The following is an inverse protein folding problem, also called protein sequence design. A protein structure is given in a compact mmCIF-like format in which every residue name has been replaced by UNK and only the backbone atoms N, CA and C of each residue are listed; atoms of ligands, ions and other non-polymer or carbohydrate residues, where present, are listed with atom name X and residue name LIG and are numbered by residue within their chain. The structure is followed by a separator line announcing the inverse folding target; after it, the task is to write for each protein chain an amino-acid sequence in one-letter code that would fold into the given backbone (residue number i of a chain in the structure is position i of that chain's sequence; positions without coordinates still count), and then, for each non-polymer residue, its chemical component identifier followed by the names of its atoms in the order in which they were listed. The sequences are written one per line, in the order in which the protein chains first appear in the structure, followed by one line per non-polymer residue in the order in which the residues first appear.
data_IF_140031853893
#
_entry.id   IF_140031853893
#
_cell.length_a   1.000
_cell.length_b   1.000
_cell.length_c   1.000
_cell.angle_alpha   90.00
_cell.angle_beta   90.00
_cell.angle_gamma   90.00
#
_symmetry.space_group_name_H-M   'P 1'
#
loop_
_entity.id
_entity.type
_entity.pdbx_description
1 polymer ?
#
# COMPACT_ATOMS: atom_id res chain seq x y z
N UNK A 1 5.72 3.52 9.45
CA UNK A 1 4.64 2.92 11.35
C UNK A 1 3.62 3.24 10.70
N UNK A 2 2.87 2.11 10.96
CA UNK A 2 1.30 2.10 10.94
C UNK A 2 0.67 0.50 11.73
N UNK A 3 -0.27 0.68 12.04
CA UNK A 3 -1.57 -0.30 12.42
C UNK A 3 -2.86 -0.43 11.70
N UNK A 4 -2.71 -1.47 11.34
CA UNK A 4 -4.10 -2.30 10.61
C UNK A 4 -5.15 -1.85 10.64
N UNK A 5 -5.53 -0.97 12.23
CA UNK A 5 -6.76 -0.45 12.89
C UNK A 5 -6.97 0.60 12.62
N UNK A 6 -5.65 1.67 12.33
CA UNK A 6 -5.70 3.38 12.47
C UNK A 6 -5.39 3.01 11.13
N UNK A 7 -4.73 2.23 10.34
CA UNK A 7 -4.90 2.25 8.56
C UNK A 7 -5.74 2.41 7.84
N UNK A 8 -6.76 0.81 8.39
CA UNK A 8 -7.82 0.36 7.69
C UNK A 8 -9.07 0.01 8.29
N UNK A 9 -9.12 1.05 9.66
CA UNK A 9 -10.62 0.59 10.32
C UNK A 9 -12.24 1.19 9.61
N UNK A 10 -11.67 2.38 8.92
CA UNK A 10 -12.78 2.83 8.13
C UNK A 10 -13.19 2.32 6.82
N UNK A 11 -12.10 1.96 6.47
CA UNK A 11 -12.42 0.97 5.25
C UNK A 11 -12.72 -0.82 5.26
N UNK A 12 -12.55 -1.20 6.46
CA UNK A 12 -13.11 -2.77 6.81
C UNK A 12 -14.51 -2.61 7.43
N UNK A 13 -15.12 -1.23 8.37
CA UNK A 13 -16.22 -1.15 8.79
C UNK A 13 -16.95 -0.97 7.37
N UNK A 14 -16.59 -0.15 6.63
CA UNK A 14 -17.48 0.48 4.98
C UNK A 14 -17.98 -1.02 4.37
N UNK A 15 -16.58 -2.23 4.53
CA UNK A 15 -16.70 -3.32 3.44
C UNK A 15 -18.02 -4.39 3.27
N UNK A 16 -18.49 -4.24 2.47
CA UNK A 16 -19.43 -5.63 2.29
C UNK A 16 -18.75 -6.61 2.40
N UNK A 17 -19.49 -6.82 3.98
CA UNK A 17 -18.65 -8.29 4.69
C UNK A 17 -20.47 -9.67 3.61
N UNK A 18 -21.04 -9.41 2.99
CA UNK A 18 -21.68 -10.04 2.26
C UNK A 18 -20.72 -10.61 1.01
N UNK A 19 -20.35 -10.23 0.86
CA UNK A 19 -19.36 -10.19 -0.79
C UNK A 19 -18.00 -10.52 -0.21
N UNK A 20 -17.26 -9.95 0.71
CA UNK A 20 -15.78 -9.45 0.77
C UNK A 20 -15.66 -10.69 2.70
N UNK A 21 -14.41 -11.11 2.65
CA UNK A 21 -13.45 -11.63 3.69
C UNK A 21 -12.44 -10.86 3.27
N UNK A 22 -12.89 -9.62 4.80
CA UNK A 22 -11.02 -9.21 4.57
C UNK A 22 -10.06 -9.39 5.64
N UNK A 23 -8.87 -9.72 5.53
CA UNK A 23 -7.68 -10.04 6.64
C UNK A 23 -6.80 -8.38 6.09
N UNK A 24 -6.89 -7.47 7.16
CA UNK A 24 -5.61 -6.74 7.62
C UNK A 24 -4.71 -6.97 8.28
N UNK A 25 -3.70 -7.04 8.11
CA UNK A 25 -2.07 -7.74 9.28
C UNK A 25 -1.65 -6.76 9.52
N UNK A 26 -0.60 -6.66 10.52
CA UNK A 26 0.25 -6.09 11.09
C UNK A 26 1.81 -6.90 10.41
N UNK A 27 2.62 -6.30 9.86
CA UNK A 27 4.12 -6.92 9.69
C UNK A 27 4.59 -6.56 11.12
N UNK A 28 5.41 -7.40 11.31
CA UNK A 28 6.54 -7.73 12.36
C UNK A 28 7.31 -6.36 12.83
N UNK A 29 7.01 -6.03 14.34
CA UNK A 29 7.47 -4.59 14.73
C UNK A 29 6.21 -3.54 14.84
N UNK A 30 4.96 -4.19 14.08
CA UNK A 30 4.22 -3.04 13.84
C UNK A 30 2.86 -3.33 14.16
N UNK A 31 1.63 -2.53 15.05
CA UNK A 31 0.68 -2.51 15.46
C UNK A 31 0.71 -3.75 16.38
N UNK A 32 -0.38 -4.84 16.25
CA UNK A 32 -0.30 -5.92 17.53
C UNK A 32 0.65 -6.97 16.94
N UNK A 33 1.46 -6.80 16.41
CA UNK A 33 2.41 -7.95 15.74
C UNK A 33 3.80 -7.30 16.72
N UNK A 34 3.85 -6.86 17.68
CA UNK A 34 4.70 -6.60 18.55
C UNK A 34 4.51 -7.71 19.54
N UNK A 35 5.56 -8.53 20.10
CA UNK A 35 6.91 -8.39 19.55
C UNK A 35 7.25 -9.04 18.58
N UNK A 36 8.42 -8.90 17.94
CA UNK A 36 9.66 -8.11 18.32
C UNK A 36 9.07 -6.64 18.17
N UNK A 37 9.44 -5.59 19.24
CA UNK A 37 9.44 -4.29 19.18
C UNK A 37 10.16 -3.56 18.34
N UNK A 38 11.48 -3.91 17.86
CA UNK A 38 12.11 -3.43 16.90
C UNK A 38 11.65 -3.52 15.33
N UNK A 39 11.41 -3.21 14.44
CA UNK A 39 11.44 -3.19 13.06
C UNK A 39 12.68 -2.50 12.16
N UNK A 40 13.75 -3.14 11.58
CA UNK A 40 14.88 -2.76 11.28
C UNK A 40 14.88 -2.24 10.02
N UNK A 41 14.14 -1.01 10.04
CA UNK A 41 13.82 0.18 8.35
C UNK A 41 14.63 0.48 7.78
N UNK A 42 16.08 0.11 8.22
CA UNK A 42 17.33 0.44 7.44
C UNK A 42 18.23 -1.21 7.43
N UNK A 43 17.36 -2.41 7.26
CA UNK A 43 17.57 -3.45 7.15
C UNK A 43 17.42 -3.33 5.68
N UNK A 44 18.37 -3.66 4.52
CA UNK A 44 17.90 -4.25 2.76
C UNK A 44 16.90 -5.65 3.02
N UNK A 45 16.21 -5.98 2.36
CA UNK A 45 15.27 -6.83 2.18
C UNK A 45 14.18 -6.89 2.66
N UNK A 46 13.78 -5.87 4.10
CA UNK A 46 12.62 -5.60 4.85
C UNK A 46 11.25 -5.94 4.24
N UNK A 47 11.04 -5.18 3.04
CA UNK A 47 9.96 -5.24 2.59
C UNK A 47 9.86 -6.70 1.90
N UNK A 48 10.39 -7.13 0.99
CA UNK A 48 10.52 -8.41 0.80
C UNK A 48 10.58 -9.51 2.10
N UNK A 49 11.13 -9.93 3.05
CA UNK A 49 10.26 -10.29 4.17
C UNK A 49 8.64 -10.02 4.48
N UNK A 50 8.76 -8.85 4.44
CA UNK A 50 6.86 -8.73 4.55
C UNK A 50 5.93 -9.13 3.53
N UNK A 51 6.84 -9.20 2.41
CA UNK A 51 6.19 -9.94 0.89
C UNK A 51 5.99 -11.36 1.49
N UNK A 52 6.62 -11.69 1.71
CA UNK A 52 6.90 -13.49 2.13
C UNK A 52 6.20 -13.71 3.12
N UNK A 53 5.93 -12.59 4.09
CA UNK A 53 5.41 -13.17 5.43
C UNK A 53 3.67 -12.90 5.40
N UNK A 54 3.03 -11.94 4.19
CA UNK A 54 1.63 -12.05 3.79
C UNK A 54 1.41 -12.90 2.81
N UNK A 55 1.98 -13.31 1.89
CA UNK A 55 2.03 -14.10 1.36
C UNK A 55 1.67 -16.07 2.24
N UNK A 56 2.56 -15.86 2.90
CA UNK A 56 2.15 -17.24 3.71
C UNK A 56 1.20 -17.05 4.59
N UNK A 57 0.93 -16.26 5.57
CA UNK A 57 -0.23 -15.91 6.15
C UNK A 57 -1.55 -16.55 5.77
N UNK A 58 -1.76 -15.48 4.42
CA UNK A 58 -2.64 -16.22 3.21
C UNK A 58 -3.27 -17.19 3.02
N UNK A 59 -1.77 -18.06 2.80
CA UNK A 59 -2.11 -19.50 2.35
C UNK A 59 -2.50 -20.11 4.34
N UNK A 60 -1.66 -20.07 4.88
CA UNK A 60 -1.61 -20.69 6.51
C UNK A 60 -3.38 -20.36 6.86
N UNK A 61 -3.86 -19.56 6.16
CA UNK A 61 -5.40 -18.93 6.31
C UNK A 61 -6.15 -19.89 5.62
N UNK A 62 -5.79 -20.71 4.77
CA UNK A 62 -6.64 -21.22 3.49
C UNK A 62 -7.53 -20.30 2.84
N UNK A 63 -7.09 -18.51 2.45
CA UNK A 63 -7.65 -18.02 1.94
C UNK A 63 -7.02 -17.40 0.82
N UNK A 64 -6.85 -19.07 -0.10
CA UNK A 64 -5.98 -18.28 -1.09
C UNK A 64 -7.13 -18.99 -2.54
N UNK A 65 -7.70 -18.39 -3.33
CA UNK A 65 -6.98 -17.07 -4.12
C UNK A 65 -7.60 -16.00 -3.40
N UNK A 66 -7.08 -14.58 -3.61
CA UNK A 66 -7.37 -13.43 -3.05
C UNK A 66 -6.95 -12.43 -3.75
N UNK A 67 -7.37 -11.08 -3.59
CA UNK A 67 -7.46 -10.02 -3.87
C UNK A 67 -6.56 -9.22 -3.05
N UNK A 68 -5.31 -8.67 -3.53
CA UNK A 68 -4.35 -8.05 -2.45
C UNK A 68 -4.67 -6.53 -2.98
N UNK A 69 -4.78 -5.65 -1.75
CA UNK A 69 -4.64 -3.93 -1.63
C UNK A 69 -3.58 -3.70 -0.82
N UNK A 70 -2.87 -2.43 -1.45
CA UNK A 70 -1.39 -1.97 -0.87
C UNK A 70 -1.42 -0.64 -0.89
N UNK A 71 -1.23 0.14 0.17
CA UNK A 71 -1.00 1.74 0.44
C UNK A 71 0.42 1.47 1.15
N UNK A 72 0.90 2.87 0.05
CA UNK A 72 2.31 3.52 0.37
C UNK A 72 3.30 2.01 0.62
N UNK A 73 3.90 1.77 1.57
CA UNK A 73 4.86 0.83 1.81
C UNK A 73 4.29 -0.71 1.21
N UNK A 74 3.16 -0.24 1.59
CA UNK A 74 2.30 -1.79 1.72
C UNK A 74 1.86 -2.18 -0.29
N UNK A 75 1.85 -1.40 -0.83
CA UNK A 75 2.16 -1.35 -2.67
C UNK A 75 3.43 -1.78 -2.63
N UNK A 76 4.40 -1.46 -2.34
CA UNK A 76 5.51 -2.64 -3.28
C UNK A 76 5.70 -4.17 -2.40
N UNK A 77 5.59 -3.75 -0.89
CA UNK A 77 5.21 -4.88 0.05
C UNK A 77 4.15 -6.03 -1.53
N UNK A 78 2.82 -5.00 -1.67
CA UNK A 78 1.48 -6.15 -2.50
C UNK A 78 2.56 -6.50 -3.82
N UNK A 79 2.76 -5.76 -4.56
CA UNK A 79 4.08 -5.90 -5.78
C UNK A 79 4.41 -7.03 -5.76
N UNK A 80 5.18 -7.30 -4.21
CA UNK A 80 6.53 -7.99 -4.49
C UNK A 80 5.51 -9.84 -3.95
N UNK A 81 4.69 -9.43 -3.25
CA UNK A 81 3.96 -10.80 -2.66
C UNK A 81 3.25 -11.54 -3.87
N UNK A 82 2.97 -10.58 -5.46
CA UNK A 82 2.36 -11.17 -6.56
C UNK A 82 3.37 -11.62 -7.19
N UNK A 83 4.39 -10.94 -7.30
CA UNK A 83 5.92 -11.84 -7.72
C UNK A 83 6.57 -12.89 -7.26
N UNK A 84 6.40 -13.44 -6.44
CA UNK A 84 7.04 -14.59 -5.48
C UNK A 84 5.88 -15.67 -5.54
N UNK A 85 4.45 -15.25 -5.30
CA UNK A 85 3.82 -16.07 -5.24
C UNK A 85 3.62 -17.16 -6.56
N UNK A 86 2.55 -17.79 -6.99
CA UNK A 86 2.06 -18.59 -8.04
C UNK A 86 0.76 -17.76 -8.52
N UNK A 87 0.47 -17.93 -10.07
CA UNK A 87 -0.36 -16.98 -10.55
C UNK A 87 -2.16 -17.68 -10.21
N UNK A 88 -2.16 -18.95 -9.45
CA UNK A 88 -3.54 -19.10 -9.11
C UNK A 88 -3.93 -18.50 -7.89
N UNK A 89 -2.66 -18.27 -7.18
CA UNK A 89 -2.98 -17.84 -6.09
C UNK A 89 -3.56 -15.96 -5.87
N UNK A 90 -3.98 -15.21 -6.83
CA UNK A 90 -4.10 -13.91 -6.95
C UNK A 90 -5.16 -13.57 -7.88
N UNK A 91 -6.12 -12.81 -7.23
CA UNK A 91 -7.42 -12.24 -8.71
C UNK A 91 -7.02 -11.23 -8.89
N UNK A 92 -6.50 -10.18 -7.90
CA UNK A 92 -6.69 -8.70 -8.42
C UNK A 92 -5.71 -7.65 -7.55
N UNK A 93 -4.92 -6.84 -7.68
CA UNK A 93 -3.79 -6.19 -7.00
C UNK A 93 -4.38 -4.51 -7.50
N UNK A 94 -4.90 -4.02 -6.14
CA UNK A 94 -5.22 -2.49 -6.02
C UNK A 94 -4.07 -1.91 -5.27
N UNK A 95 -3.57 -0.75 -5.60
CA UNK A 95 -2.33 -0.35 -5.21
C UNK A 95 -2.72 0.95 -4.81
N UNK A 96 -2.14 2.08 -3.94
CA UNK A 96 -2.59 3.06 -4.23
C UNK A 96 -1.22 4.32 -2.72
N UNK A 97 -1.28 5.31 -3.27
CA UNK A 97 -0.21 6.81 -2.49
C UNK A 97 1.10 6.30 -2.47
N UNK A 98 1.45 4.97 -3.08
CA UNK A 98 3.14 4.46 -2.67
C UNK A 98 3.84 5.46 -2.46
N UNK A 99 3.88 6.75 -3.27
CA UNK A 99 4.99 7.95 -2.23
C UNK A 99 3.74 8.90 -1.06
N UNK A 100 2.45 8.81 -1.00
CA UNK A 100 1.25 9.57 -0.90
C UNK A 100 1.77 11.07 -1.86
N UNK A 101 0.86 11.84 -0.80
CA UNK A 101 1.12 13.49 -0.51
C UNK A 101 2.92 13.78 -0.44
N UNK A 102 3.47 13.09 0.21
CA UNK A 102 4.10 13.70 1.45
C UNK A 102 5.28 13.96 0.41
N UNK A 103 5.98 14.24 -0.74
CA UNK A 103 6.39 14.93 -1.63
C UNK A 103 5.83 16.59 -1.70
N UNK A 104 4.83 16.43 -1.25
CA UNK A 104 4.23 18.12 -0.89
C UNK A 104 4.38 18.62 0.24
N UNK A 105 4.91 17.96 1.33
CA UNK A 105 4.88 18.66 2.77
C UNK A 105 5.77 18.10 3.58
N UNK A 106 7.24 18.37 3.07
CA UNK A 106 8.50 17.88 3.85
C UNK A 106 8.52 17.63 5.43
N UNK A 107 7.89 19.03 6.00
CA UNK A 107 7.51 19.56 7.56
C UNK A 107 7.14 17.85 8.26
N UNK A 108 5.80 17.48 8.17
CA UNK A 108 5.19 16.25 8.13
C UNK A 108 5.83 15.75 8.06
N UNK A 109 7.15 14.94 7.64
CA UNK A 109 8.08 13.74 7.07
C UNK A 109 8.52 13.81 8.53
N UNK A 110 9.34 14.80 8.85
CA UNK A 110 10.99 15.09 9.45
C UNK A 110 10.18 14.83 11.14
N UNK A 111 9.15 15.60 11.67
CA UNK A 111 9.23 15.63 12.82
C UNK A 111 7.53 15.51 12.98
N UNK A 112 7.20 14.00 14.31
CA UNK A 112 5.90 13.71 14.29
C UNK A 112 5.17 14.90 15.51
N UNK A 113 6.08 15.67 16.07
CA UNK A 113 5.00 16.85 16.41
C UNK A 113 4.36 17.66 15.77
N UNK A 114 4.79 17.85 14.78
CA UNK A 114 3.88 18.49 13.38
C UNK A 114 2.47 18.20 12.65
N UNK A 115 2.73 16.31 13.27
CA UNK A 115 1.54 15.43 12.55
C UNK A 115 0.02 16.38 13.85
N UNK A 116 -1.26 16.63 12.95
CA UNK A 116 -2.41 16.66 13.18
C UNK A 116 -2.45 15.62 14.29
N UNK A 117 -3.24 16.24 15.19
CA UNK A 117 -3.03 15.47 17.04
C UNK A 117 -4.24 14.23 16.40
N UNK A 118 -5.02 14.46 15.68
CA UNK A 118 -5.37 13.08 14.97
C UNK A 118 -5.49 12.20 14.61
N UNK A 119 -4.35 12.14 13.23
CA UNK A 119 -3.06 11.29 13.04
C UNK A 119 -1.96 10.62 13.67
N UNK A 120 -1.69 11.48 14.84
CA UNK A 120 -0.56 11.23 15.59
C UNK A 120 -1.03 10.16 17.38
N UNK A 121 -2.10 10.93 17.74
CA UNK A 121 -2.44 10.40 18.75
C UNK A 121 -3.08 9.03 19.13
N UNK A 122 -3.51 8.08 17.84
CA UNK A 122 -3.84 6.74 17.59
C UNK A 122 -2.31 5.96 17.58
N UNK A 123 -1.22 6.49 16.99
CA UNK A 123 -0.30 5.97 16.64
C UNK A 123 0.45 5.81 18.28
N UNK A 124 0.53 6.95 18.66
CA UNK A 124 1.06 7.32 19.82
C UNK A 124 0.50 6.37 21.69
N UNK A 125 -0.84 5.78 21.35
CA UNK A 125 -1.25 4.81 21.89
C UNK A 125 -0.84 3.57 21.97
N UNK A 126 -0.61 3.27 20.30
CA UNK A 126 0.06 1.72 20.31
C UNK A 126 1.19 1.96 20.72
N UNK A 127 2.07 2.62 20.09
CA UNK A 127 3.84 2.63 20.23
C UNK A 127 4.96 3.33 21.46
N UNK A 128 3.45 4.27 22.17
CA UNK A 128 4.04 5.51 23.35
C UNK A 128 4.62 6.74 22.37
N UNK A 129 4.95 7.36 22.77
CA UNK A 129 5.42 8.54 21.88
C UNK A 129 6.86 8.54 21.76
N UNK A 130 7.70 8.57 22.52
CA UNK A 130 9.18 8.40 22.53
C UNK A 130 9.48 7.32 21.44
N UNK A 131 9.02 5.81 21.24
CA UNK A 131 9.84 4.68 20.34
C UNK A 131 8.93 5.31 18.60
N UNK A 132 7.73 6.09 18.64
CA UNK A 132 7.11 6.02 17.47
C UNK A 132 7.95 7.32 17.08
N UNK A 133 8.52 8.64 17.76
CA UNK A 133 9.35 9.53 17.15
C UNK A 133 10.66 8.54 16.13
N UNK A 134 11.14 7.99 17.35
CA UNK A 134 12.40 7.00 16.79
C UNK A 134 12.17 6.09 15.67
N UNK A 135 11.27 5.36 15.76
CA UNK A 135 11.34 4.13 14.66
C UNK A 135 10.49 5.74 13.57
N UNK A 136 10.33 6.72 13.34
CA UNK A 136 9.45 7.50 12.22
C UNK A 136 10.74 7.67 11.64
N UNK A 137 11.88 7.94 12.64
CA UNK A 137 13.19 9.16 12.21
C UNK A 137 14.13 7.88 11.45
N UNK A 138 13.96 6.73 11.83
CA UNK A 138 14.67 5.65 11.32
C UNK A 138 14.18 5.34 9.82
N UNK A 139 12.54 5.20 9.95
CA UNK A 139 11.59 4.80 8.76
C UNK A 139 11.76 6.35 7.08
N UNK A 140 12.22 7.32 7.98
CA UNK A 140 12.39 8.10 6.93
C UNK A 140 13.79 8.48 6.46
N UNK A 141 14.85 7.77 7.19
CA UNK A 141 16.18 8.04 6.74
C UNK A 141 15.74 6.81 5.69
N UNK A 142 15.53 5.60 6.02
CA UNK A 142 15.43 4.59 5.01
C UNK A 142 14.93 4.69 3.48
N UNK A 143 13.64 5.08 3.86
CA UNK A 143 12.95 6.43 2.64
C UNK A 143 14.36 7.02 2.10
N UNK A 144 14.65 8.22 2.49
CA UNK A 144 15.05 8.94 1.68
C UNK A 144 16.52 8.89 1.21
N UNK A 145 17.28 7.61 2.29
CA UNK A 145 18.35 7.31 1.68
C UNK A 145 18.31 5.58 0.61
N UNK A 146 16.98 5.63 0.32
CA UNK A 146 16.63 4.15 -0.86
C UNK A 146 16.48 2.81 -0.41
N UNK A 147 16.71 2.75 0.80
CA UNK A 147 17.52 1.47 2.29
C UNK A 147 15.82 0.69 1.54
N UNK A 148 14.70 0.85 1.79
CA UNK A 148 13.81 0.32 1.15
C UNK A 148 13.62 -0.38 0.02
N UNK A 149 14.19 0.13 -0.58
CA UNK A 149 14.21 -0.47 -2.17
C UNK A 149 15.49 -1.10 -2.65
N UNK A 150 16.08 -1.04 -2.33
CA UNK A 150 17.96 -1.22 -2.43
C UNK A 150 18.76 -2.31 -2.92
N UNK A 151 17.14 -3.77 -2.54
CA UNK A 151 17.27 -4.57 -3.05
C UNK A 151 15.99 -5.62 -4.12
N UNK A 152 15.43 -4.36 -4.58
CA UNK A 152 14.61 -4.56 -5.36
C UNK A 152 15.16 -4.67 -6.76
N UNK A 153 14.44 -5.97 -7.38
CA UNK A 153 15.24 -6.12 -8.53
C UNK A 153 14.05 -5.94 -9.47
N UNK A 154 14.00 -5.05 -10.34
CA UNK A 154 12.43 -4.44 -10.79
C UNK A 154 12.37 -4.90 -12.25
N UNK A 155 13.32 -5.94 -12.44
CA UNK A 155 13.38 -6.32 -13.96
C UNK A 155 12.56 -8.10 -13.50
N UNK A 156 12.97 -8.27 -12.97
CA UNK A 156 12.14 -9.92 -11.90
C UNK A 156 11.27 -9.96 -11.34
N UNK A 157 10.90 -8.16 -11.27
CA UNK A 157 9.18 -8.48 -11.03
C UNK A 157 8.53 -8.09 -12.32
N UNK A 158 8.97 -7.16 -13.42
CA UNK A 158 8.73 -7.06 -14.34
C UNK A 158 8.52 -8.53 -14.88
N UNK A 159 9.03 -9.34 -15.31
CA UNK A 159 8.83 -10.94 -15.56
C UNK A 159 8.10 -11.76 -15.04
N UNK A 160 8.16 -11.47 -13.57
CA UNK A 160 6.92 -12.57 -12.72
C UNK A 160 5.89 -11.82 -13.17
N UNK A 161 5.31 -10.46 -13.32
CA UNK A 161 4.21 -9.44 -13.57
C UNK A 161 4.06 -10.05 -15.20
N UNK A 162 4.68 -10.22 -16.31
CA UNK A 162 4.40 -10.37 -17.38
C UNK A 162 3.47 -12.16 -17.15
N UNK A 163 4.25 -12.74 -16.34
CA UNK A 163 2.99 -14.00 -16.64
C UNK A 163 2.43 -14.21 -15.52
N UNK A 164 2.31 -13.71 -14.68
CA UNK A 164 0.37 -13.12 -13.81
C UNK A 164 -0.36 -12.61 -14.78
N UNK A 165 -0.03 -11.45 -15.04
CA UNK A 165 -1.07 -10.74 -16.21
C UNK A 165 -1.22 -11.84 -17.92
N UNK A 166 -0.50 -12.28 -18.50
CA UNK A 166 -0.87 -12.73 -19.74
C UNK A 166 -0.74 -14.44 -19.80
N UNK A 167 0.16 -15.13 -19.09
CA UNK A 167 0.20 -16.29 -18.39
C UNK A 167 -0.38 -17.24 -17.57
N UNK A 168 -0.61 -16.46 -16.82
CA UNK A 168 -1.47 -17.02 -15.13
C UNK A 168 -3.40 -16.38 -15.36
N UNK A 169 -3.79 -16.27 -14.36
CA UNK A 169 -5.01 -15.89 -14.37
C UNK A 169 -5.63 -14.91 -14.88
N UNK A 170 -4.96 -14.11 -15.53
CA UNK A 170 -5.17 -12.23 -15.91
C UNK A 170 -5.41 -11.70 -14.63
N UNK A 171 -3.90 -11.58 -14.44
CA UNK A 171 -4.32 -10.36 -13.11
C UNK A 171 -4.57 -9.30 -13.47
N UNK A 172 -5.33 -8.38 -12.94
CA UNK A 172 -5.53 -7.04 -12.98
C UNK A 172 -5.14 -6.18 -12.39
N UNK A 173 -4.74 -5.12 -12.25
CA UNK A 173 -3.96 -4.18 -11.71
C UNK A 173 -4.39 -3.00 -11.73
N UNK A 174 -5.14 -2.08 -10.67
CA UNK A 174 -5.59 -0.77 -10.32
C UNK A 174 -4.36 0.24 -9.45
N UNK A 175 -3.73 0.93 -10.14
CA UNK A 175 -2.89 2.06 -9.27
C UNK A 175 -3.73 3.02 -9.01
N UNK A 176 -3.70 4.02 -8.00
CA UNK A 176 -4.23 5.72 -7.99
C UNK A 176 -2.71 6.27 -7.15
N UNK A 177 -2.10 6.86 -7.85
CA UNK A 177 -1.24 7.81 -8.02
C UNK A 177 -1.20 9.10 -7.14
N UNK A 178 -0.60 9.78 -7.25
CA UNK A 178 -0.61 11.15 -6.58
C UNK A 178 -1.03 12.50 -7.19
N UNK A 179 -1.53 13.43 -7.90
CA UNK A 179 -1.76 14.18 -8.39
C UNK A 179 -0.34 14.62 -8.47
N UNK A 180 0.11 14.78 -9.98
CA UNK A 180 1.50 15.66 -10.56
C UNK A 180 2.64 14.49 -10.80
N UNK A 181 2.14 13.26 -10.15
CA UNK A 181 3.47 12.39 -10.78
C UNK A 181 3.51 11.55 -12.31
N UNK A 182 4.23 12.12 -12.83
CA UNK A 182 3.98 11.66 -14.87
C UNK A 182 4.58 10.49 -14.33
N UNK A 183 4.13 9.25 -15.29
CA UNK A 183 4.22 7.91 -15.07
C UNK A 183 5.66 7.68 -15.25
N UNK A 184 6.60 8.47 -15.68
CA UNK A 184 8.15 8.56 -15.20
C UNK A 184 8.82 8.88 -13.68
N UNK A 185 7.90 9.24 -13.04
CA UNK A 185 8.06 10.27 -12.14
C UNK A 185 8.73 8.98 -10.81
N UNK A 186 8.30 7.60 -10.56
CA UNK A 186 8.43 7.02 -9.99
C UNK A 186 8.43 5.53 -10.49
N UNK A 187 9.08 4.38 -10.01
CA UNK A 187 9.50 3.44 -10.93
C UNK A 187 8.46 2.26 -10.48
N UNK A 188 7.36 2.25 -9.42
CA UNK A 188 6.31 1.23 -9.41
C UNK A 188 5.22 1.99 -10.40
N UNK A 189 4.98 3.39 -10.67
CA UNK A 189 4.06 3.90 -11.77
C UNK A 189 4.95 3.36 -13.49
N UNK A 190 6.04 4.18 -13.17
CA UNK A 190 6.63 3.38 -14.57
C UNK A 190 6.63 2.04 -14.75
N UNK A 191 6.94 1.08 -14.07
CA UNK A 191 6.99 -0.18 -14.14
C UNK A 191 5.42 -0.24 -15.11
N UNK A 192 4.39 -0.09 -13.98
CA UNK A 192 3.37 -0.94 -13.97
C UNK A 192 2.20 -0.21 -15.38
N UNK A 193 2.61 1.28 -15.96
CA UNK A 193 2.28 1.86 -16.90
C UNK A 193 2.24 0.91 -18.52
N UNK A 194 3.57 0.13 -18.24
CA UNK A 194 3.97 -0.79 -19.54
C UNK A 194 2.84 -1.76 -19.95
N UNK A 195 2.24 -2.06 -18.99
CA UNK A 195 0.73 -3.13 -19.07
C UNK A 195 -0.55 -2.93 -19.46
N UNK A 196 -0.67 -3.64 -20.21
CA UNK A 196 -1.95 -3.23 -20.67
C UNK A 196 -3.55 -3.33 -19.83
N UNK A 197 -3.12 -4.53 -19.01
CA UNK A 197 -3.99 -4.53 -18.06
C UNK A 197 -3.92 -4.06 -16.68
N UNK A 198 -3.05 -2.99 -16.93
CA UNK A 198 -3.41 -2.12 -15.73
C UNK A 198 -3.76 -0.60 -15.80
N UNK A 199 -4.96 -0.40 -14.73
CA UNK A 199 -5.53 0.83 -14.97
C UNK A 199 -4.53 1.66 -13.42
N UNK A 200 -4.55 3.16 -13.94
CA UNK A 200 -4.26 4.11 -13.89
C UNK A 200 -4.78 5.44 -13.47
N UNK A 201 -4.92 5.61 -12.01
CA UNK A 201 -5.55 7.03 -12.07
C UNK A 201 -5.06 7.81 -11.22
N UNK A 202 -5.34 9.30 -11.32
CA UNK A 202 -4.69 9.82 -9.87
C UNK A 202 -5.83 10.50 -9.28
N UNK A 203 -5.61 10.17 -7.49
CA UNK A 203 -6.66 10.29 -6.77
C UNK A 203 -7.13 11.35 -6.31
N UNK A 204 -6.29 12.28 -6.58
CA UNK A 204 -6.18 13.99 -6.33
C UNK A 204 -6.09 14.59 -7.95
N UNK A 205 -6.90 15.89 -7.71
CA UNK A 205 -6.61 16.89 -9.09
C UNK A 205 -5.57 17.69 -8.31
N UNK A 206 -4.79 18.26 -9.40
CA UNK A 206 -3.67 19.40 -8.58
C UNK A 206 -3.81 20.31 -8.11
N UNK A 207 -4.81 20.78 -8.50
CA UNK A 207 -5.54 22.22 -7.85
C UNK A 207 -5.87 21.63 -6.27
N UNK A 208 -6.34 20.72 -6.05
CA UNK A 208 -6.84 20.65 -5.00
C UNK A 208 -5.30 20.16 -3.58
N UNK A 209 -4.15 20.49 -4.54
CA UNK A 209 -2.91 19.82 -3.27
C UNK A 209 -2.70 21.43 -2.72
N UNK A 210 -3.21 22.39 -2.47
CA UNK A 210 -2.83 23.48 -1.84
C UNK A 210 -3.46 23.65 -0.56
N UNK A 211 -4.42 23.15 -0.58
CA UNK A 211 -6.09 23.56 0.33
C UNK A 211 -5.72 22.50 1.70
N UNK A 212 -4.53 22.25 1.82
CA UNK A 212 -4.22 20.45 2.19
C UNK A 212 -3.48 20.65 3.49
N UNK A 213 -2.59 21.59 4.17
CA UNK A 213 -1.59 21.20 4.82
C UNK A 213 -2.09 20.91 6.43
N UNK A 214 -3.56 21.71 6.56
CA UNK A 214 -3.97 20.70 7.91
C UNK A 214 -4.47 19.36 8.43
N UNK A 215 -4.92 18.93 7.34
CA UNK A 215 -6.22 17.35 7.30
C UNK A 215 -4.86 15.78 7.25
N UNK A 216 -6.05 15.12 7.77
CA UNK A 216 -5.14 13.93 7.73
C UNK A 216 -5.53 13.41 6.06
N UNK A 217 -6.00 13.97 5.29
CA UNK A 217 -6.42 13.54 3.90
C UNK A 217 -4.89 13.35 3.16
N UNK A 218 -3.48 14.07 3.77
CA UNK A 218 -2.09 14.66 2.83
C UNK A 218 -1.94 12.39 3.39
N UNK A 219 -2.48 11.72 3.95
CA UNK A 219 -1.83 10.45 4.04
C UNK A 219 -2.50 9.58 2.87
N UNK A 220 -3.58 10.08 2.66
CA UNK A 220 -4.18 9.35 1.52
C UNK A 220 -5.89 9.05 0.82
N UNK A 221 -5.67 8.60 -0.44
CA UNK A 221 -7.65 9.14 -0.72
C UNK A 221 -8.84 7.82 0.14
N UNK A 222 -8.50 6.96 0.67
CA UNK A 222 -8.89 6.25 1.67
C UNK A 222 -9.41 6.69 2.75
N UNK A 223 -8.29 7.82 3.38
CA UNK A 223 -8.71 8.51 4.54
C UNK A 223 -9.46 9.80 4.41
N UNK A 224 -9.31 10.66 3.13
CA UNK A 224 -9.79 11.91 2.36
C UNK A 224 -10.94 11.47 2.05
N UNK A 225 -11.39 10.70 1.82
CA UNK A 225 -12.97 10.49 1.41
C UNK A 225 -13.34 8.77 1.27
N UNK A 226 -13.23 8.41 2.54
CA UNK A 226 -13.54 6.70 2.64
C UNK A 226 -14.64 6.00 1.63
N UNK A 227 -15.58 6.97 1.83
CA UNK A 227 -17.42 6.02 0.95
C UNK A 227 -16.90 6.09 -0.44
N UNK A 228 -15.98 7.66 -1.10
CA UNK A 228 -15.69 7.49 -2.44
C UNK A 228 -14.59 6.05 -2.52
N UNK A 229 -13.75 6.40 -2.45
CA UNK A 229 -12.74 5.15 -1.80
C UNK A 229 -13.05 3.66 -1.73
N UNK A 230 -13.82 3.37 -0.97
CA UNK A 230 -14.75 2.17 -1.04
C UNK A 230 -15.41 1.89 -2.21
N UNK A 231 -16.34 2.59 -2.94
CA UNK A 231 -16.85 2.62 -3.75
C UNK A 231 -16.19 1.91 -5.26
N UNK A 232 -15.07 2.54 -5.10
CA UNK A 232 -14.37 2.59 -6.74
C UNK A 232 -13.36 0.72 -5.74
N UNK A 233 -13.03 0.73 -4.81
CA UNK A 233 -12.61 -0.53 -4.77
C UNK A 233 -13.41 -1.41 -4.89
N UNK A 234 -14.81 -1.69 -4.18
CA UNK A 234 -15.69 -2.76 -4.44
C UNK A 234 -15.98 -2.81 -5.80
N UNK A 235 -16.18 -1.53 -6.47
CA UNK A 235 -16.06 -2.21 -7.94
C UNK A 235 -15.71 -2.31 -8.54
N UNK A 236 -13.85 -2.09 -8.65
CA UNK A 236 -12.64 -3.10 -9.14
C UNK A 236 -12.70 -4.46 -8.58
N UNK A 237 -13.25 -4.93 -7.38
CA UNK A 237 -12.78 -5.87 -7.13
C UNK A 237 -13.85 -6.98 -7.68
N UNK A 238 -15.32 -6.41 -7.86
CA UNK A 238 -16.06 -7.00 -8.20
C UNK A 238 -17.05 -6.86 -9.88
N UNK A 239 -16.30 -6.27 -10.76
CA UNK A 239 -16.05 -6.39 -11.86
C UNK A 239 -15.61 -7.38 -12.68
N UNK A 240 -16.24 -8.43 -13.06
CA UNK A 240 -16.17 -9.61 -14.25
C UNK A 240 -15.24 -8.94 -15.06
N UNK A 241 -14.13 -9.59 -15.46
CA UNK A 241 -13.47 -9.49 -16.64
C UNK A 241 -14.20 -10.44 -17.67
N UNK A 242 -15.04 -11.62 -17.50
CA UNK A 242 -15.62 -12.49 -18.29
C UNK A 242 -16.52 -11.80 -19.41
N UNK A 243 -17.03 -10.50 -19.44
CA UNK A 243 -17.96 -9.34 -19.91
C UNK A 243 -17.53 -9.12 -21.38
N UNK A 244 -16.01 -8.91 -21.12
CA UNK A 244 -15.22 -8.49 -22.04
C UNK A 244 -14.32 -9.04 -23.06
N UNK A 245 -14.50 -10.38 -23.82
CA UNK A 245 -14.04 -11.12 -24.56
C UNK A 245 -15.36 -10.78 -25.64
N UNK A 246 -15.61 -10.31 -26.67
CA UNK A 246 -16.34 -10.29 -27.69
C UNK A 246 -15.40 -9.48 -29.00
#
# INVERSE_FOLDING_TARGET
MGDARVDYSTFLELLDTKRFTAVAWDPPGQGASIPPMERPWTKPGLLQNDADIALHLMRQLNLVPYSLLGWSEGAVTALMTVSIGESKEFRKLFLWAYDGAVSYVPQLVENIDHWPKASRAPLEAIYGTGYLAECWKEYTLAKRSNLLLNNVNTQAIRDRLNEQINQGNGLSIFVMRAPGQLDAENWLTYLLTRFENVVVVNWMRSDNAITMENNCCLWGPHRADAKKFQTLVESYLTKDETVTRK
#
